data_IF_102275142343
#
_entry.id   IF_102275142343
#
_cell.length_a   1.000
_cell.length_b   1.000
_cell.length_c   1.000
_cell.angle_alpha   90.00
_cell.angle_beta   90.00
_cell.angle_gamma   90.00
#
_symmetry.space_group_name_H-M   'P 1'
#
loop_
_entity.id
_entity.type
_entity.pdbx_description
1 polymer ?
#
# COMPACT_ATOMS: atom_id res chain seq x y z
N UNK A 1 5.57 -14.71 15.86
CA UNK A 1 6.52 -15.30 16.68
C UNK A 1 5.58 -15.95 18.14
N UNK A 2 6.08 -17.39 18.39
CA UNK A 2 5.19 -17.43 19.25
C UNK A 2 6.19 -17.89 20.62
N UNK A 3 5.35 -17.31 21.32
CA UNK A 3 6.34 -17.06 23.17
C UNK A 3 6.38 -18.14 24.22
N UNK A 4 7.28 -19.04 24.19
CA UNK A 4 7.25 -20.05 25.16
C UNK A 4 7.83 -19.53 26.45
N UNK A 5 6.62 -19.93 27.77
CA UNK A 5 7.57 -19.41 28.83
C UNK A 5 8.53 -20.47 29.50
N UNK A 6 9.39 -19.48 29.95
CA UNK A 6 11.07 -19.82 30.38
C UNK A 6 10.40 -21.21 31.20
N UNK A 7 10.10 -21.46 31.77
CA UNK A 7 9.60 -22.30 32.99
C UNK A 7 8.98 -23.98 32.14
N UNK A 8 8.45 -23.57 30.67
CA UNK A 8 8.07 -24.67 30.19
C UNK A 8 8.52 -24.75 28.74
N UNK A 9 8.00 -26.26 28.08
CA UNK A 9 8.70 -26.95 26.98
C UNK A 9 8.04 -26.62 25.75
N UNK A 10 8.28 -26.21 24.54
CA UNK A 10 7.51 -26.46 23.32
C UNK A 10 6.63 -27.21 23.10
N UNK A 11 6.68 -28.48 23.62
CA UNK A 11 6.16 -29.90 23.39
C UNK A 11 5.26 -30.25 24.08
N UNK A 12 5.68 -29.03 25.35
CA UNK A 12 4.07 -29.25 25.97
C UNK A 12 2.84 -28.48 25.32
N UNK A 13 2.92 -27.90 24.22
CA UNK A 13 1.53 -26.77 23.47
C UNK A 13 1.54 -27.84 21.85
N UNK A 14 2.99 -27.81 21.31
CA UNK A 14 3.14 -28.44 19.89
C UNK A 14 4.28 -28.81 19.48
N UNK A 15 4.46 -29.41 19.00
CA UNK A 15 5.54 -30.20 17.49
C UNK A 15 6.05 -29.34 16.99
N UNK A 16 7.24 -29.08 16.95
CA UNK A 16 7.63 -28.16 15.93
C UNK A 16 8.69 -29.10 14.50
N UNK A 17 8.64 -28.20 13.67
CA UNK A 17 8.99 -28.62 12.85
C UNK A 17 9.88 -27.26 11.44
N UNK A 18 10.19 -27.48 10.38
CA UNK A 18 11.04 -26.43 9.60
C UNK A 18 10.00 -26.27 8.63
N UNK A 19 10.00 -24.64 8.00
CA UNK A 19 8.78 -24.48 7.28
C UNK A 19 9.17 -25.40 5.57
N UNK A 20 8.07 -25.70 5.06
CA UNK A 20 8.06 -26.10 3.96
C UNK A 20 9.19 -27.33 3.75
N UNK A 21 9.70 -28.30 4.98
CA UNK A 21 10.56 -29.05 5.29
C UNK A 21 12.13 -28.72 4.58
N UNK A 22 12.10 -27.78 4.57
CA UNK A 22 13.37 -27.18 3.81
C UNK A 22 14.38 -27.26 5.32
N UNK A 23 15.43 -27.81 5.17
CA UNK A 23 16.56 -28.58 6.07
C UNK A 23 17.49 -27.36 6.49
N UNK A 24 17.61 -26.41 5.73
CA UNK A 24 18.43 -24.75 5.60
C UNK A 24 17.57 -23.95 5.97
N UNK A 25 16.45 -23.67 6.38
CA UNK A 25 15.72 -22.97 7.34
C UNK A 25 16.11 -22.36 8.45
N UNK A 26 16.23 -20.71 8.10
CA UNK A 26 16.27 -19.99 9.17
C UNK A 26 16.00 -20.44 10.76
N UNK A 27 14.25 -20.55 10.61
CA UNK A 27 13.18 -20.63 11.56
C UNK A 27 12.87 -21.80 11.93
N UNK A 28 12.63 -21.85 13.13
CA UNK A 28 11.60 -23.44 13.46
C UNK A 28 10.52 -22.64 13.59
N UNK A 29 9.03 -23.72 12.79
CA UNK A 29 8.06 -23.23 12.95
C UNK A 29 7.32 -24.37 13.91
N UNK A 30 6.04 -23.83 14.55
CA UNK A 30 5.32 -24.51 15.12
C UNK A 30 4.55 -25.42 14.43
N UNK A 31 4.20 -27.28 14.97
CA UNK A 31 3.45 -27.80 13.97
C UNK A 31 1.72 -27.38 14.04
N UNK A 32 1.59 -26.91 14.88
CA UNK A 32 -0.36 -26.35 14.50
C UNK A 32 0.03 -25.04 14.76
N UNK A 33 -1.07 -24.70 13.75
CA UNK A 33 -1.04 -22.96 13.28
C UNK A 33 -1.23 -22.49 14.72
N UNK A 34 -1.37 -21.00 14.79
CA UNK A 34 -1.37 -19.99 15.86
C UNK A 34 -2.87 -20.23 16.95
N UNK A 35 -3.70 -20.35 15.61
CA UNK A 35 -5.39 -20.68 16.15
C UNK A 35 -6.06 -21.75 17.55
N UNK A 36 -4.72 -22.65 16.81
CA UNK A 36 -5.09 -24.16 17.80
C UNK A 36 -4.73 -23.59 19.43
N UNK A 37 -3.73 -22.58 19.35
CA UNK A 37 -2.91 -22.34 20.35
C UNK A 37 -2.86 -20.60 20.91
N UNK A 38 -4.26 -19.90 20.64
CA UNK A 38 -4.44 -18.77 20.55
C UNK A 38 -4.85 -18.34 22.15
N UNK A 39 -5.29 -18.89 22.76
CA UNK A 39 -5.34 -19.05 24.56
C UNK A 39 -4.84 -19.59 25.32
N UNK A 40 -3.57 -20.25 24.94
CA UNK A 40 -2.51 -20.73 25.62
C UNK A 40 -1.45 -20.15 25.56
N UNK A 41 -0.54 -19.49 24.19
CA UNK A 41 0.34 -18.90 23.96
C UNK A 41 0.33 -17.70 23.85
N UNK A 42 1.31 -16.63 23.71
CA UNK A 42 1.29 -15.08 24.17
C UNK A 42 2.05 -15.17 22.54
N UNK A 43 1.51 -14.38 21.48
CA UNK A 43 1.99 -14.16 20.37
C UNK A 43 2.33 -12.94 20.13
N UNK A 44 3.46 -12.32 19.29
CA UNK A 44 4.92 -11.30 18.80
C UNK A 44 3.73 -11.03 17.90
N UNK A 45 3.16 -9.97 16.74
CA UNK A 45 3.12 -9.94 15.65
C UNK A 45 4.15 -8.86 15.43
N UNK A 46 5.33 -9.87 14.58
CA UNK A 46 6.13 -8.67 13.96
C UNK A 46 5.98 -8.70 12.69
N UNK A 47 5.46 -8.23 12.26
CA UNK A 47 4.95 -7.74 10.37
C UNK A 47 5.72 -7.33 9.69
N UNK A 48 6.44 -7.97 8.54
CA UNK A 48 6.52 -6.48 7.16
C UNK A 48 5.83 -5.39 7.27
N UNK A 49 6.03 -4.47 7.03
CA UNK A 49 5.22 -3.06 6.10
C UNK A 49 5.58 -2.25 5.48
N UNK A 50 5.41 -1.69 4.47
CA UNK A 50 6.34 -1.08 3.53
C UNK A 50 5.93 0.42 3.85
N UNK A 51 5.29 1.14 4.56
CA UNK A 51 4.87 2.13 5.19
C UNK A 51 5.87 2.84 6.24
N UNK A 52 6.74 1.99 6.92
CA UNK A 52 8.04 2.12 7.15
C UNK A 52 8.84 2.54 6.40
N UNK A 53 9.30 1.85 5.09
CA UNK A 53 10.20 1.41 4.13
C UNK A 53 9.90 3.13 3.70
N UNK A 54 8.63 3.63 3.22
CA UNK A 54 8.36 4.86 2.60
C UNK A 54 8.81 5.62 3.43
N UNK A 55 8.17 6.07 4.58
CA UNK A 55 8.84 6.94 5.65
C UNK A 55 9.97 7.29 5.74
N UNK A 56 10.59 6.12 5.59
CA UNK A 56 12.21 6.10 5.90
C UNK A 56 12.77 6.81 5.08
N UNK A 57 12.54 6.40 3.59
CA UNK A 57 12.83 6.63 2.30
C UNK A 57 12.60 8.18 2.20
N UNK A 58 11.57 8.79 2.51
CA UNK A 58 11.11 9.93 2.66
C UNK A 58 12.27 10.79 3.25
N UNK A 59 12.49 10.22 4.55
CA UNK A 59 13.31 11.35 5.48
C UNK A 59 15.00 11.19 4.89
N UNK A 60 15.04 10.04 4.78
CA UNK A 60 16.79 10.07 3.93
C UNK A 60 16.49 10.87 2.66
N UNK A 61 15.51 11.71 2.18
CA UNK A 61 15.44 12.00 1.06
C UNK A 61 15.15 13.48 1.00
N UNK A 62 14.56 14.23 2.03
CA UNK A 62 14.31 15.42 2.07
C UNK A 62 14.86 15.83 4.00
N UNK A 63 15.71 15.08 4.54
CA UNK A 63 15.78 14.96 5.56
C UNK A 63 15.31 15.53 6.78
N UNK A 64 13.74 16.07 6.91
CA UNK A 64 12.89 15.97 7.52
C UNK A 64 12.38 15.20 8.19
N UNK A 65 12.69 15.16 10.35
CA UNK A 65 11.91 14.70 11.08
C UNK A 65 10.73 13.98 10.59
N UNK A 66 9.60 12.60 10.66
CA UNK A 66 8.64 12.57 9.88
C UNK A 66 7.56 12.64 10.98
N UNK A 67 7.91 12.98 12.93
CA UNK A 67 7.72 12.89 13.49
C UNK A 67 6.63 15.07 14.02
N UNK A 68 7.92 15.36 13.11
CA UNK A 68 7.35 17.17 12.96
C UNK A 68 7.05 17.24 12.01
N UNK A 69 6.21 16.43 11.36
CA UNK A 69 5.46 16.86 10.21
C UNK A 69 4.07 17.51 10.90
N UNK A 70 3.54 18.78 10.51
CA UNK A 70 1.99 19.18 11.12
C UNK A 70 0.70 18.03 10.47
N UNK A 71 0.04 17.69 11.64
CA UNK A 71 -1.34 17.33 11.27
C UNK A 71 -2.68 17.74 10.73
N UNK A 72 -2.64 19.17 10.19
CA UNK A 72 -3.51 19.65 10.27
C UNK A 72 -3.21 20.73 9.13
N UNK A 73 -2.07 20.57 7.97
CA UNK A 73 -1.94 20.84 6.90
C UNK A 73 -2.84 21.32 6.08
N UNK A 74 -3.40 22.47 5.40
CA UNK A 74 -4.50 22.77 5.04
C UNK A 74 -4.40 22.05 3.85
N UNK A 75 -3.30 22.43 2.87
CA UNK A 75 -3.20 21.74 1.27
C UNK A 75 -3.07 20.14 1.82
N UNK A 76 -2.54 19.76 2.38
CA UNK A 76 -2.67 18.18 2.65
C UNK A 76 -4.27 17.76 2.82
N UNK A 77 -4.35 18.34 3.84
CA UNK A 77 -5.84 17.46 3.84
C UNK A 77 -6.73 18.08 2.99
N UNK A 78 -6.76 18.55 1.73
CA UNK A 78 -7.64 18.77 0.77
C UNK A 78 -7.29 17.64 -0.05
N UNK A 79 -6.44 16.78 -0.32
CA UNK A 79 -6.33 15.98 -1.07
C UNK A 79 -7.40 15.11 -0.45
N UNK A 80 -8.06 14.70 0.36
CA UNK A 80 -8.67 13.89 0.54
C UNK A 80 -10.27 14.00 -0.15
N UNK A 81 -10.55 15.32 -0.40
CA UNK A 81 -11.35 15.76 -1.22
C UNK A 81 -11.16 16.67 -2.43
N UNK A 82 -10.36 16.61 -2.67
CA UNK A 82 -10.27 17.61 -4.05
C UNK A 82 -9.18 17.28 -4.78
N UNK A 83 -8.66 17.10 -5.83
CA UNK A 83 -7.12 17.14 -6.61
C UNK A 83 -6.88 18.50 -6.96
N UNK A 84 -7.46 19.27 -6.56
CA UNK A 84 -6.85 20.79 -6.74
C UNK A 84 -5.32 21.52 -6.46
N UNK A 85 -4.90 20.79 -4.90
CA UNK A 85 -3.68 21.16 -4.05
C UNK A 85 -2.65 20.75 -5.52
N UNK A 86 -2.57 19.55 -5.84
CA UNK A 86 -2.00 19.01 -7.71
C UNK A 86 -1.64 19.93 -8.49
N UNK A 87 -2.91 21.03 -8.53
CA UNK A 87 -2.66 21.32 -9.69
C UNK A 87 -2.89 21.11 -11.08
N UNK A 88 -3.78 19.81 -10.94
CA UNK A 88 -4.49 18.79 -12.30
C UNK A 88 -5.97 19.47 -12.03
N UNK A 89 -5.80 18.94 -13.05
CA UNK A 89 -7.62 18.88 -13.61
C UNK A 89 -8.23 17.29 -13.44
N UNK A 90 -9.28 16.75 -13.05
CA UNK A 90 -9.29 15.24 -12.99
C UNK A 90 -9.70 14.93 -14.56
N UNK A 91 -10.01 15.80 -15.67
CA UNK A 91 -10.18 15.49 -16.60
C UNK A 91 -9.00 14.86 -17.72
N UNK A 92 -7.81 15.64 -16.87
CA UNK A 92 -6.40 15.15 -17.69
C UNK A 92 -6.01 13.84 -16.93
N UNK A 93 -5.95 13.41 -15.87
CA UNK A 93 -6.03 12.06 -15.11
C UNK A 93 -7.50 11.36 -14.55
N UNK A 94 -7.81 10.79 -15.27
CA UNK A 94 -8.46 9.74 -15.98
C UNK A 94 -9.90 9.51 -15.24
N UNK A 95 -10.44 11.25 -14.86
CA UNK A 95 -11.30 11.74 -14.15
C UNK A 95 -11.27 11.51 -12.75
N UNK A 96 -10.16 11.58 -12.26
CA UNK A 96 -9.87 11.22 -10.87
C UNK A 96 -10.39 12.92 -10.33
N UNK A 97 -10.40 12.49 -8.70
CA UNK A 97 -11.08 14.06 -8.12
C UNK A 97 -10.54 13.91 -6.86
N UNK A 98 -9.85 12.92 -6.44
CA UNK A 98 -8.84 13.09 -5.09
C UNK A 98 -7.86 13.26 -5.27
N UNK A 99 -6.98 13.92 -4.37
CA UNK A 99 -5.43 13.69 -4.67
C UNK A 99 -4.60 12.92 -4.05
N UNK A 100 -4.97 11.31 -3.99
CA UNK A 100 -4.50 10.55 -2.62
C UNK A 100 -4.27 9.43 -3.36
N UNK A 101 -3.99 9.60 -4.96
CA UNK A 101 -3.21 8.94 -5.98
C UNK A 101 -1.83 8.27 -4.77
N UNK A 102 -1.29 6.84 -4.40
CA UNK A 102 -0.11 6.59 -4.03
C UNK A 102 -0.09 6.41 -2.76
N UNK A 103 -1.08 7.13 -1.91
CA UNK A 103 -1.40 7.46 -0.54
C UNK A 103 -1.79 5.91 -0.09
N UNK A 104 -1.00 5.75 1.33
CA UNK A 104 -1.54 4.54 1.97
C UNK A 104 -2.84 4.18 1.96
N UNK A 105 -3.78 3.15 1.83
CA UNK A 105 -5.46 2.73 2.23
C UNK A 105 -6.10 3.86 1.16
N UNK A 106 -5.62 5.34 1.13
CA UNK A 106 -6.69 6.18 0.23
C UNK A 106 -6.55 6.71 -1.07
N UNK A 107 -5.47 5.71 -2.03
CA UNK A 107 -5.25 5.98 -2.88
C UNK A 107 -6.21 4.98 -4.25
N UNK A 108 -6.64 4.05 -3.19
CA UNK A 108 -7.15 2.98 -3.77
C UNK A 108 -8.69 3.25 -4.33
N UNK A 109 -9.62 3.08 -5.81
CA UNK A 109 -10.37 3.12 -6.37
C UNK A 109 -11.52 3.31 -5.17
N UNK A 110 -11.86 2.17 -4.74
CA UNK A 110 -12.64 2.15 -3.42
C UNK A 110 -12.58 3.01 -2.65
N UNK A 111 -11.53 3.40 -1.75
CA UNK A 111 -11.86 4.42 -0.49
C UNK A 111 -11.26 5.83 -1.49
N UNK A 112 -10.92 6.27 -2.84
CA UNK A 112 -11.41 7.35 -3.71
C UNK A 112 -13.08 8.02 -3.80
N UNK A 113 -13.38 6.45 -3.75
CA UNK A 113 -15.19 6.81 -4.14
C UNK A 113 -15.54 7.01 -2.55
N UNK A 114 -15.46 7.09 -1.62
CA UNK A 114 -15.93 7.20 -0.37
C UNK A 114 -15.31 8.36 -0.08
N UNK A 115 -14.71 8.88 -0.55
CA UNK A 115 -13.85 10.04 -0.11
C UNK A 115 -14.50 11.04 -0.51
N UNK A 116 -14.78 10.70 -2.26
CA UNK A 116 -15.90 11.68 -2.76
C UNK A 116 -17.58 11.71 -2.16
N UNK A 117 -17.70 10.47 -1.63
CA UNK A 117 -19.49 10.26 -1.02
C UNK A 117 -18.85 11.08 0.27
N UNK A 118 -18.44 11.42 0.83
CA UNK A 118 -17.63 11.74 2.32
C UNK A 118 -17.38 13.16 2.16
N UNK A 119 -16.67 13.98 1.51
CA UNK A 119 -15.61 14.99 1.42
C UNK A 119 -15.02 15.69 2.98
N UNK A 120 -14.45 14.56 3.40
CA UNK A 120 -13.61 14.58 4.95
C UNK A 120 -13.16 16.30 4.92
N UNK A 121 -13.38 16.94 6.12
CA UNK A 121 -12.35 18.39 6.19
C UNK A 121 -11.34 18.40 7.81
N UNK A 122 -11.44 16.99 8.05
CA UNK A 122 -10.78 16.79 9.50
C UNK A 122 -10.29 15.43 9.70
N UNK A 123 -8.75 15.60 10.58
CA UNK A 123 -8.37 14.54 10.98
C UNK A 123 -9.31 13.07 11.33
N UNK A 124 -10.46 13.65 12.20
CA UNK A 124 -11.26 12.35 12.99
C UNK A 124 -12.28 12.04 11.86
N UNK A 125 -12.14 12.74 10.68
CA UNK A 125 -13.54 12.12 9.50
C UNK A 125 -12.51 11.14 8.88
N UNK A 126 -11.44 11.58 8.52
CA UNK A 126 -9.96 10.51 7.53
C UNK A 126 -9.52 9.56 8.21
N UNK A 127 -9.73 9.15 9.88
CA UNK A 127 -9.50 8.08 10.62
C UNK A 127 -10.71 7.33 10.68
N UNK A 128 -11.99 8.00 10.39
CA UNK A 128 -13.51 7.42 10.44
C UNK A 128 -13.42 6.34 8.91
N UNK A 129 -12.96 7.27 8.21
CA UNK A 129 -13.09 6.44 6.67
C UNK A 129 -12.46 5.62 6.74
N UNK A 130 -10.76 5.56 7.17
CA UNK A 130 -10.38 4.43 7.27
C UNK A 130 -11.14 3.12 7.90
N UNK A 131 -11.94 3.21 9.26
CA UNK A 131 -12.47 2.51 10.15
C UNK A 131 -13.53 2.13 8.81
N UNK A 132 -13.82 2.29 8.09
CA UNK A 132 -15.22 2.47 7.09
C UNK A 132 -14.92 1.45 5.45
N UNK A 133 -13.52 1.68 5.44
CA UNK A 133 -12.57 0.93 4.48
C UNK A 133 -12.08 -0.49 4.71
N UNK A 134 -12.00 -0.20 5.91
CA UNK A 134 -11.26 -1.86 6.33
C UNK A 134 -12.80 -2.54 7.28
N UNK A 135 -12.84 -3.87 5.96
CA UNK A 135 -13.62 -4.75 6.30
C UNK A 135 -15.26 -5.01 5.69
N UNK A 136 -15.29 -6.28 5.47
CA UNK A 136 -16.86 -6.94 4.79
C UNK A 136 -17.73 -6.30 5.64
N UNK A 137 -18.90 -5.45 4.38
CA UNK A 137 -20.16 -5.28 5.10
C UNK A 137 -20.03 -3.80 5.48
N UNK A 138 -19.04 -3.12 6.26
CA UNK A 138 -19.04 -1.69 6.83
C UNK A 138 -19.45 -0.75 6.11
N UNK A 139 -18.66 -0.61 4.65
CA UNK A 139 -19.63 0.35 3.57
C UNK A 139 -20.58 -0.23 2.98
N UNK A 140 -20.38 -0.47 1.97
CA UNK A 140 -21.14 -0.93 0.96
C UNK A 140 -22.79 -1.93 1.51
N UNK A 141 -23.74 -1.71 1.38
CA UNK A 141 -25.04 -2.42 2.04
C UNK A 141 -25.17 -1.81 3.46
N UNK A 142 -23.95 -0.76 4.22
CA UNK A 142 -24.54 -0.50 5.41
C UNK A 142 -24.13 1.03 5.90
N UNK A 143 -23.29 1.63 5.81
CA UNK A 143 -22.91 2.86 6.35
C UNK A 143 -23.14 3.72 5.25
N UNK A 144 -22.83 3.47 4.00
CA UNK A 144 -23.19 3.96 3.08
C UNK A 144 -24.68 4.63 2.43
N UNK A 145 -25.62 3.28 3.12
CA UNK A 145 -26.74 3.84 2.50
C UNK A 145 -27.59 4.34 3.55
N UNK A 146 -26.87 4.27 4.90
CA UNK A 146 -27.69 4.86 6.37
C UNK A 146 -27.10 6.36 6.08
N UNK A 147 -25.81 6.93 5.78
CA UNK A 147 -25.56 8.14 5.24
C UNK A 147 -26.39 8.83 4.06
N UNK A 148 -26.57 8.17 3.52
CA UNK A 148 -27.09 8.82 1.88
C UNK A 148 -28.26 8.46 1.87
N UNK A 149 -29.35 8.19 3.02
CA UNK A 149 -30.82 8.35 3.59
C UNK A 149 -31.03 9.16 4.61
N UNK A 150 -29.95 9.48 5.06
CA UNK A 150 -30.20 10.93 6.02
C UNK A 150 -30.23 10.32 7.46
N UNK A 151 -30.07 9.21 7.70
CA UNK A 151 -30.33 8.28 8.83
C UNK A 151 -29.56 8.71 9.58
N UNK A 152 -28.16 8.34 9.38
CA UNK A 152 -27.26 9.05 10.38
C UNK A 152 -25.86 9.64 9.45
N UNK A 153 -25.33 10.23 10.04
CA UNK A 153 -23.93 11.14 9.50
C UNK A 153 -22.60 10.29 9.56
N UNK A 154 -21.68 11.08 9.16
CA UNK A 154 -20.47 10.29 9.10
C UNK A 154 -19.58 10.42 10.72
N UNK A 155 -20.50 10.84 11.37
CA UNK A 155 -20.10 11.52 12.94
C UNK A 155 -20.86 10.35 13.73
N UNK A 156 -21.90 9.89 13.09
CA UNK A 156 -22.72 9.02 13.98
C UNK A 156 -22.74 7.23 13.27
N UNK A 157 -22.14 7.05 12.36
CA UNK A 157 -21.76 5.62 11.81
C UNK A 157 -21.32 4.87 12.45
N UNK A 158 -21.03 3.74 11.97
CA UNK A 158 -20.12 2.83 13.40
C UNK A 158 -18.64 2.53 12.36
N UNK A 159 -18.28 3.25 12.75
CA UNK A 159 -16.51 3.28 11.80
C UNK A 159 -15.56 2.49 12.41
N UNK A 160 -15.82 2.24 13.52
CA UNK A 160 -14.58 1.58 14.56
C UNK A 160 -15.45 0.49 15.53
N UNK A 161 -14.26 -0.19 15.74
CA UNK A 161 -15.35 -1.38 17.32
C UNK A 161 -15.53 -0.33 18.66
N UNK A 162 -14.99 0.89 18.57
CA UNK A 162 -14.88 1.26 19.86
C UNK A 162 -15.82 2.43 20.26
N UNK A 163 -16.74 2.36 18.76
CA UNK A 163 -18.08 3.39 18.71
C UNK A 163 -19.16 2.52 19.33
N UNK A 164 -18.94 1.45 18.72
CA UNK A 164 -20.06 0.55 19.03
C UNK A 164 -20.04 0.81 21.00
N UNK A 165 -18.76 0.30 21.62
CA UNK A 165 -18.73 -0.10 22.68
C UNK A 165 -19.08 1.50 23.47
N UNK A 166 -18.23 2.30 23.00
CA UNK A 166 -18.74 3.72 23.54
C UNK A 166 -19.77 4.51 23.64
N UNK A 167 -20.27 3.93 22.23
CA UNK A 167 -22.08 4.21 22.46
C UNK A 167 -23.27 3.76 23.19
N UNK A 168 -22.64 1.73 23.29
CA UNK A 168 -23.53 1.88 24.03
C UNK A 168 -23.67 1.85 25.71
N UNK A 169 -22.11 2.45 26.02
CA UNK A 169 -21.76 2.73 26.97
C UNK A 169 -23.09 3.93 27.79
N UNK A 170 -22.57 5.10 26.54
CA UNK A 170 -23.11 6.10 26.99
C UNK A 170 -25.06 5.82 27.16
N UNK A 171 -25.23 5.29 26.20
CA UNK A 171 -26.84 4.48 26.36
C UNK A 171 -27.32 3.62 27.50
N UNK A 172 -26.33 3.64 28.23
CA UNK A 172 -26.55 2.77 29.68
C UNK A 172 -26.40 1.27 29.86
N UNK A 173 -25.78 1.01 28.77
CA UNK A 173 -25.49 -0.75 29.03
C UNK A 173 -24.37 -0.62 29.53
N UNK A 174 -24.83 -1.68 30.61
CA UNK A 174 -23.13 -2.40 31.10
C UNK A 174 -22.06 -2.50 30.37
N UNK A 175 -20.63 -1.90 30.94
CA UNK A 175 -19.37 -1.86 30.13
C UNK A 175 -19.06 -3.02 29.72
N UNK A 176 -19.25 -4.14 30.83
CA UNK A 176 -19.17 -5.54 29.81
C UNK A 176 -19.55 -6.34 29.34
N UNK A 177 -21.23 -6.37 29.25
CA UNK A 177 -22.34 -6.59 28.34
C UNK A 177 -22.04 -5.82 27.18
N UNK A 178 -21.75 -4.30 26.99
CA UNK A 178 -20.92 -3.36 25.68
C UNK A 178 -19.54 -3.70 25.08
N UNK A 179 -18.99 -4.14 25.51
CA UNK A 179 -17.49 -4.94 25.47
C UNK A 179 -17.98 -6.48 24.58
N UNK A 180 -18.46 -7.03 24.97
CA UNK A 180 -18.83 -8.43 24.33
C UNK A 180 -19.37 -8.63 23.22
N UNK A 181 -20.67 -7.38 23.55
CA UNK A 181 -21.74 -7.11 22.19
C UNK A 181 -20.41 -6.20 21.13
N UNK A 182 -19.58 -4.95 21.15
CA UNK A 182 -18.74 -5.19 20.14
C UNK A 182 -18.07 -6.03 19.69
N UNK A 183 -17.23 -7.31 20.92
CA UNK A 183 -16.09 -8.16 20.11
C UNK A 183 -17.08 -8.97 19.50
N UNK A 184 -18.09 -9.25 19.45
CA UNK A 184 -19.10 -10.25 18.83
C UNK A 184 -19.23 -9.47 17.38
N UNK A 185 -19.61 -8.10 17.42
CA UNK A 185 -20.13 -7.54 15.81
C UNK A 185 -18.47 -7.28 15.34
N UNK A 186 -17.14 -6.99 15.65
CA UNK A 186 -15.95 -6.73 15.07
C UNK A 186 -15.43 -8.25 14.47
N UNK A 187 -15.83 -9.42 15.21
CA UNK A 187 -15.66 -10.85 14.89
C UNK A 187 -16.83 -11.25 13.48
N UNK A 188 -17.94 -10.44 13.02
CA UNK A 188 -18.81 -11.01 12.40
C UNK A 188 -19.64 -12.31 12.79
N UNK A 189 -19.47 -12.65 14.63
CA UNK A 189 -20.45 -13.06 15.19
C UNK A 189 -22.26 -12.62 15.29
N UNK A 190 -22.07 -11.40 15.22
CA UNK A 190 -23.82 -10.87 15.11
C UNK A 190 -24.41 -11.11 14.06
N UNK A 191 -23.54 -10.92 12.56
CA UNK A 191 -23.78 -11.18 11.30
C UNK A 191 -24.08 -12.79 11.21
N UNK A 192 -23.73 -13.28 11.43
CA UNK A 192 -24.11 -14.71 10.76
C UNK A 192 -24.82 -15.07 11.94
N UNK A 193 -24.82 -15.32 13.13
CA UNK A 193 -26.09 -15.87 14.67
C UNK A 193 -26.46 -15.02 14.95
N UNK A 194 -27.12 -13.87 15.00
CA UNK A 194 -27.55 -12.47 15.40
C UNK A 194 -26.79 -12.14 16.69
N UNK A 195 -28.03 -11.13 18.08
CA UNK A 195 -27.32 -11.09 19.54
C UNK A 195 -27.47 -12.48 20.05
N UNK A 196 -27.33 -12.76 21.11
CA UNK A 196 -28.28 -13.65 22.15
C UNK A 196 -29.22 -13.10 22.52
N UNK A 197 -29.90 -13.53 23.28
CA UNK A 197 -30.95 -13.38 24.29
C UNK A 197 -30.59 -11.74 25.49
N UNK A 198 -29.59 -12.36 25.78
CA UNK A 198 -29.15 -11.27 26.66
C UNK A 198 -28.63 -9.78 25.80
N UNK A 199 -27.93 -10.17 25.20
CA UNK A 199 -27.44 -8.66 24.28
C UNK A 199 -28.73 -8.36 23.76
N UNK A 200 -29.60 -8.71 23.26
CA UNK A 200 -30.66 -8.33 22.62
C UNK A 200 -31.64 -7.53 23.22
N UNK A 201 -31.84 -7.72 24.86
CA UNK A 201 -32.70 -6.98 25.72
C UNK A 201 -31.83 -5.85 26.49
N UNK A 202 -30.57 -5.88 26.55
CA UNK A 202 -29.76 -5.15 26.74
C UNK A 202 -29.58 -3.57 25.49
N UNK A 203 -30.00 -4.61 24.48
CA UNK A 203 -30.13 -3.55 23.51
C UNK A 203 -31.40 -2.86 23.15
N UNK A 204 -32.29 -3.55 23.78
CA UNK A 204 -33.94 -2.96 23.87
C UNK A 204 -34.10 -2.21 24.82
N UNK A 205 -33.47 -2.66 26.60
CA UNK A 205 -33.67 -1.56 27.44
C UNK A 205 -33.01 -0.10 27.34
N UNK A 206 -31.75 -0.70 26.57
CA UNK A 206 -30.94 0.74 26.21
C UNK A 206 -31.93 1.91 25.24
N UNK A 207 -32.98 1.24 24.78
CA UNK A 207 -33.60 1.84 23.62
C UNK A 207 -32.69 1.97 22.48
N UNK A 208 -31.93 1.19 21.97
CA UNK A 208 -30.69 1.24 20.82
C UNK A 208 -31.78 1.34 19.59
N UNK A 209 -31.53 2.36 18.63
CA UNK A 209 -31.92 2.39 17.59
C UNK A 209 -32.06 1.11 16.45
N UNK A 210 -33.41 0.70 15.91
CA UNK A 210 -32.80 -0.25 15.28
C UNK A 210 -32.16 -0.25 13.84
N UNK A 211 -32.06 0.80 13.09
CA UNK A 211 -30.87 0.91 12.17
C UNK A 211 -29.70 0.47 13.27
N UNK A 212 -28.95 1.11 13.89
CA UNK A 212 -27.76 0.79 14.76
C UNK A 212 -27.47 -1.06 15.14
N UNK A 213 -28.68 -1.58 15.78
CA UNK A 213 -28.64 -3.26 15.52
C UNK A 213 -28.57 -3.57 14.17
N UNK A 214 -29.29 -3.09 13.21
CA UNK A 214 -29.42 -3.71 12.03
C UNK A 214 -27.93 -3.38 10.97
N UNK A 215 -27.31 -2.41 11.52
CA UNK A 215 -26.20 -2.40 11.08
C UNK A 215 -24.69 -3.16 11.71
N UNK A 216 -24.85 -3.00 12.89
CA UNK A 216 -23.92 -4.18 13.59
C UNK A 216 -24.53 -5.54 13.00
N UNK A 217 -25.23 -5.51 13.03
CA UNK A 217 -26.18 -7.72 12.31
C UNK A 217 -25.21 -7.44 10.73
N UNK A 218 -25.24 -6.71 9.83
CA UNK A 218 -24.55 -7.11 8.77
C UNK A 218 -22.62 -7.08 8.66
N UNK A 219 -21.74 -6.39 10.01
CA UNK A 219 -20.26 -6.03 9.79
C UNK A 219 -20.09 -7.25 10.32
N UNK A 220 -18.98 -7.81 9.30
CA UNK A 220 -18.49 -8.91 8.91
C UNK A 220 -16.69 -8.93 9.77
N UNK A 221 -16.42 -7.83 9.91
CA UNK A 221 -15.05 -7.57 10.69
C UNK A 221 -14.85 -6.04 10.56
N UNK A 222 -14.37 -5.47 11.77
CA UNK A 222 -14.64 -3.91 11.73
C UNK A 222 -12.97 -3.68 12.81
N UNK A 223 -12.05 -2.63 12.18
CA UNK A 223 -10.83 -2.37 12.82
C UNK A 223 -11.19 -1.69 14.63
N UNK A 224 -10.16 -1.80 14.93
CA UNK A 224 -9.95 -0.99 16.40
C UNK A 224 -9.74 0.91 15.81
N UNK A 225 -9.76 1.48 16.57
CA UNK A 225 -9.91 3.05 16.63
C UNK A 225 -8.26 3.44 16.45
N UNK A 226 -7.47 2.53 17.33
CA UNK A 226 -6.46 3.38 17.34
C UNK A 226 -5.57 2.35 16.34
N UNK A 227 -5.55 1.37 15.66
CA UNK A 227 -4.87 0.99 14.51
C UNK A 227 -5.55 1.95 13.26
N UNK A 228 -6.59 2.38 13.43
CA UNK A 228 -7.29 3.16 11.97
C UNK A 228 -6.16 4.64 12.41
N UNK A 229 -6.29 5.17 13.63
CA UNK A 229 -5.37 6.19 13.66
C UNK A 229 -3.51 6.12 13.81
N UNK A 230 -3.05 5.29 13.72
CA UNK A 230 -1.99 4.42 13.24
C UNK A 230 -1.68 4.87 11.87
N UNK A 231 -2.16 4.01 11.34
CA UNK A 231 -2.50 3.79 9.96
C UNK A 231 -2.49 5.79 9.02
N UNK A 232 -3.49 6.17 9.48
CA UNK A 232 -3.88 7.79 9.18
C UNK A 232 -2.85 8.36 9.29
N UNK A 233 -1.97 8.56 10.75
CA UNK A 233 -1.47 9.29 10.75
C UNK A 233 -0.24 9.36 9.90
N UNK A 234 0.33 7.99 9.83
CA UNK A 234 1.20 7.61 8.44
C UNK A 234 1.25 7.83 7.14
N UNK A 235 -0.59 7.82 6.95
CA UNK A 235 -0.64 8.15 5.43
C UNK A 235 -0.57 9.68 4.99
N UNK A 236 -1.21 10.30 6.64
CA UNK A 236 -1.17 11.65 5.96
C UNK A 236 0.50 12.05 5.93
N UNK A 237 1.30 11.92 6.77
CA UNK A 237 3.00 12.08 6.50
C UNK A 237 3.38 11.88 5.07
N UNK A 238 2.66 10.72 4.46
CA UNK A 238 3.35 10.47 3.65
C UNK A 238 2.69 11.44 2.35
N UNK A 239 1.07 11.74 2.69
CA UNK A 239 0.85 13.00 2.17
C UNK A 239 1.26 14.23 1.70
N UNK A 240 1.37 14.46 3.15
CA UNK A 240 2.29 16.02 3.20
C UNK A 240 3.43 16.01 2.18
N UNK A 241 4.49 14.61 2.05
CA UNK A 241 5.52 14.87 1.31
C UNK A 241 4.93 14.70 -0.44
N UNK A 242 3.59 14.31 -0.56
CA UNK A 242 3.23 14.30 -1.80
C UNK A 242 3.13 16.22 -2.14
N UNK A 243 2.44 17.00 -1.34
CA UNK A 243 2.22 18.20 -1.57
C UNK A 243 3.26 19.38 -1.81
N UNK A 244 4.50 18.41 -0.95
CA UNK A 244 5.59 19.67 0.13
C UNK A 244 6.70 19.32 -0.32
N UNK A 245 6.70 18.21 -1.21
CA UNK A 245 8.45 16.98 -1.39
C UNK A 245 7.70 16.46 -2.67
N UNK A 246 7.55 16.38 -3.85
CA UNK A 246 6.74 15.75 -4.57
C UNK A 246 8.24 14.45 -5.39
N UNK A 247 8.94 14.93 -5.57
CA UNK A 247 10.53 14.57 -6.16
C UNK A 247 10.21 13.27 -5.32
N UNK A 248 10.80 13.42 -4.06
CA UNK A 248 11.13 12.08 -2.69
C UNK A 248 9.61 11.42 -2.82
N UNK A 249 8.53 12.16 -3.24
CA UNK A 249 7.08 10.94 -2.90
C UNK A 249 7.23 10.30 -3.89
N UNK A 250 7.40 10.76 -5.15
CA UNK A 250 7.24 9.80 -6.64
C UNK A 250 8.34 9.00 -6.48
N UNK A 251 9.88 9.33 -6.12
CA UNK A 251 10.90 8.16 -5.99
C UNK A 251 10.56 7.41 -4.73
N UNK A 252 10.51 7.53 -3.54
CA UNK A 252 9.41 7.04 -2.85
C UNK A 252 8.72 5.72 -3.07
N UNK A 253 7.75 6.34 -3.73
CA UNK A 253 6.79 5.41 -3.90
C UNK A 253 6.93 4.42 -5.01
N UNK A 254 7.81 4.92 -6.24
CA UNK A 254 8.17 3.53 -7.47
C UNK A 254 8.97 2.94 -7.04
N UNK A 255 10.29 3.49 -5.50
CA UNK A 255 11.22 2.31 -4.78
C UNK A 255 10.84 1.13 -4.62
N UNK A 256 9.93 1.66 -3.71
CA UNK A 256 9.60 0.48 -2.76
C UNK A 256 8.39 -0.48 -3.66
N UNK A 257 8.21 0.10 -4.78
CA UNK A 257 6.97 -1.13 -5.66
C UNK A 257 8.30 -0.88 -6.78
N UNK A 258 9.41 -1.27 -6.97
CA UNK A 258 9.90 -1.50 -8.37
C UNK A 258 10.08 -2.36 -8.72
N UNK A 259 10.00 -3.61 -8.32
CA UNK A 259 10.43 -4.92 -8.03
C UNK A 259 8.49 -5.12 -9.11
N UNK A 260 7.52 -4.53 -9.22
CA UNK A 260 6.47 -4.85 -9.58
C UNK A 260 6.31 -3.47 -11.26
N UNK A 261 7.48 -2.24 -11.13
CA UNK A 261 7.52 -1.98 -11.96
C UNK A 261 7.93 -2.58 -13.37
N UNK A 262 7.18 -2.27 -14.69
CA UNK A 262 7.88 -2.37 -16.18
C UNK A 262 8.09 -1.27 -16.52
N UNK A 263 9.23 -1.06 -17.24
CA UNK A 263 9.28 0.50 -18.01
C UNK A 263 8.82 0.25 -19.20
N UNK A 264 8.50 -0.67 -19.95
CA UNK A 264 8.31 -0.73 -21.30
C UNK A 264 6.53 -0.07 -21.08
N UNK A 265 5.56 0.22 -19.99
CA UNK A 265 4.67 1.06 -20.14
C UNK A 265 4.41 2.48 -20.35
N UNK A 266 5.67 3.20 -19.89
CA UNK A 266 6.06 4.70 -19.78
C UNK A 266 6.91 5.37 -20.44
N UNK A 267 7.66 3.95 -21.28
CA UNK A 267 8.27 4.52 -21.94
C UNK A 267 8.29 6.10 -23.35
N UNK A 268 7.04 6.07 -23.61
CA UNK A 268 6.59 6.92 -24.38
C UNK A 268 5.95 8.14 -23.80
N UNK A 269 6.20 8.32 -22.26
CA UNK A 269 5.32 9.49 -21.78
C UNK A 269 4.31 9.29 -21.33
N UNK A 270 3.69 10.27 -21.27
CA UNK A 270 2.19 10.36 -20.73
C UNK A 270 1.32 9.84 -21.89
N UNK A 271 1.44 9.66 -23.08
CA UNK A 271 0.99 9.43 -23.75
C UNK A 271 0.87 7.54 -23.75
N UNK A 272 1.92 7.04 -23.84
CA UNK A 272 1.97 5.77 -23.34
C UNK A 272 1.22 5.58 -22.05
N UNK A 273 1.54 6.14 -20.80
CA UNK A 273 1.21 6.04 -19.47
C UNK A 273 -0.77 5.75 -19.94
N UNK A 274 -1.12 6.88 -20.92
CA UNK A 274 -2.76 6.85 -20.88
C UNK A 274 -3.04 5.60 -21.78
N UNK A 275 -2.57 5.03 -23.19
CA UNK A 275 -2.88 4.19 -23.60
C UNK A 275 -2.81 3.09 -23.15
N UNK A 276 -1.92 2.74 -22.45
CA UNK A 276 -1.99 1.34 -21.60
C UNK A 276 -2.91 1.21 -20.22
N UNK A 277 -2.84 2.35 -19.58
CA UNK A 277 -3.72 2.56 -18.39
C UNK A 277 -5.23 1.93 -19.10
N UNK A 278 -6.06 2.57 -20.09
CA UNK A 278 -7.22 2.16 -21.06
C UNK A 278 -7.15 0.96 -21.27
N UNK A 279 -5.63 0.37 -21.90
CA UNK A 279 -5.78 -0.93 -22.41
C UNK A 279 -6.12 -1.65 -21.03
N UNK A 280 -5.52 -1.48 -20.00
CA UNK A 280 -5.35 -2.81 -18.76
C UNK A 280 -7.14 -2.23 -18.09
N UNK A 281 -7.54 -1.30 -17.99
CA UNK A 281 -8.69 -0.65 -17.51
C UNK A 281 -9.97 -1.70 -18.18
N UNK A 282 -9.95 -1.60 -19.33
CA UNK A 282 -10.62 -2.01 -20.78
C UNK A 282 -11.27 -3.66 -20.41
N UNK A 283 -10.03 -4.61 -19.84
CA UNK A 283 -9.77 -5.73 -19.57
C UNK A 283 -10.89 -5.92 -18.39
N UNK A 284 -11.16 -4.96 -17.69
CA UNK A 284 -11.77 -5.28 -16.40
C UNK A 284 -11.03 -6.42 -15.73
N UNK A 285 -12.15 -7.30 -15.24
CA UNK A 285 -11.91 -8.51 -14.52
C UNK A 285 -10.97 -9.49 -14.98
N UNK A 286 -10.75 -9.69 -16.65
CA UNK A 286 -9.71 -10.20 -16.73
C UNK A 286 -8.20 -10.05 -17.08
N UNK A 287 -8.28 -8.79 -16.26
CA UNK A 287 -7.04 -8.49 -16.16
C UNK A 287 -6.44 -8.95 -15.26
N UNK A 288 -5.05 -9.09 -15.05
CA UNK A 288 -4.04 -10.12 -14.18
C UNK A 288 -4.25 -9.05 -13.36
N UNK A 289 -3.72 -9.58 -11.79
CA UNK A 289 -2.48 -9.13 -10.62
C UNK A 289 -1.96 -8.25 -10.56
N UNK A 290 -1.24 -8.15 -11.94
CA UNK A 290 0.16 -7.94 -12.03
C UNK A 290 -0.37 -6.50 -12.74
N UNK A 291 -1.09 -6.79 -13.82
CA UNK A 291 -1.71 -5.67 -14.75
C UNK A 291 -2.54 -4.56 -13.84
N UNK A 292 -3.24 -5.06 -12.51
CA UNK A 292 -3.91 -3.78 -11.85
C UNK A 292 -2.78 -3.42 -11.07
N UNK A 293 -1.94 -4.11 -10.77
CA UNK A 293 -0.84 -2.98 -9.58
C UNK A 293 -0.11 -2.38 -10.67
N UNK A 294 0.07 -3.06 -11.91
CA UNK A 294 0.71 -1.78 -13.54
C UNK A 294 -0.39 -0.50 -13.15
N UNK A 295 -1.42 -1.05 -13.14
CA UNK A 295 -2.56 0.38 -13.98
C UNK A 295 -2.19 1.06 -12.65
N UNK A 296 -2.40 0.53 -11.11
CA UNK A 296 -2.18 1.60 -10.11
C UNK A 296 -0.88 2.52 -10.26
N UNK A 297 -0.26 1.93 -10.58
CA UNK A 297 1.52 2.69 -10.69
C UNK A 297 1.05 3.31 -12.17
N UNK A 298 0.45 3.69 -13.30
CA UNK A 298 0.15 3.91 -14.25
C UNK A 298 -0.78 5.40 -13.77
N UNK A 299 -1.75 5.17 -12.73
CA UNK A 299 -2.07 6.73 -12.35
C UNK A 299 -1.24 7.26 -11.53
N UNK A 300 -0.50 6.72 -10.83
CA UNK A 300 0.69 7.46 -10.39
C UNK A 300 1.63 8.21 -10.95
N UNK A 301 2.55 7.40 -12.14
CA UNK A 301 2.80 7.79 -13.03
C UNK A 301 2.50 9.15 -13.65
N UNK A 302 1.26 9.04 -14.17
CA UNK A 302 0.28 9.99 -15.06
C UNK A 302 0.28 10.94 -14.17
N UNK A 303 -0.09 11.05 -12.96
CA UNK A 303 0.16 12.45 -11.88
C UNK A 303 1.41 13.13 -11.94
N UNK A 304 2.11 12.35 -11.77
CA UNK A 304 3.62 12.66 -11.54
C UNK A 304 4.04 13.49 -12.94
N UNK A 305 3.88 13.26 -14.30
CA UNK A 305 4.12 13.85 -15.26
C UNK A 305 3.26 15.01 -15.20
N UNK A 306 1.47 14.65 -14.96
CA UNK A 306 1.03 16.64 -14.86
C UNK A 306 1.41 17.49 -14.07
N UNK A 307 2.28 17.25 -12.81
CA UNK A 307 2.99 17.62 -12.27
C UNK A 307 4.57 18.64 -12.66
N UNK A 308 4.92 18.04 -13.90
CA UNK A 308 5.88 17.94 -14.48
C UNK A 308 7.37 17.72 -14.39
N UNK A 309 7.37 16.69 -13.65
CA UNK A 309 8.41 15.07 -13.38
C UNK A 309 8.28 14.12 -14.00
N UNK A 310 9.48 13.60 -15.32
CA UNK A 310 8.86 12.71 -16.04
C UNK A 310 10.20 11.01 -15.64
N UNK A 311 9.99 10.10 -16.13
CA UNK A 311 10.96 9.03 -15.80
C UNK A 311 12.10 9.49 -16.88
N UNK A 312 13.02 9.48 -16.35
CA UNK A 312 14.34 9.54 -17.29
C UNK A 312 14.69 7.90 -17.71
N UNK A 313 15.43 7.63 -18.50
CA UNK A 313 15.41 5.96 -18.67
C UNK A 313 16.29 5.75 -17.93
N UNK A 314 16.65 4.32 -18.50
CA UNK A 314 17.51 3.39 -17.28
C UNK A 314 19.20 3.80 -18.42
N UNK A 315 19.83 3.94 -17.46
CA UNK A 315 21.24 4.73 -17.98
C UNK A 315 22.05 3.96 -17.66
N UNK A 316 23.20 3.07 -18.25
CA UNK A 316 24.05 2.25 -17.56
C UNK A 316 25.25 2.45 -16.45
N UNK A 317 25.50 3.95 -16.34
CA UNK A 317 26.29 4.61 -16.17
C UNK A 317 25.82 5.25 -14.94
N UNK A 318 24.73 5.53 -14.46
CA UNK A 318 23.67 6.28 -13.79
C UNK A 318 22.61 5.48 -13.06
N UNK A 319 22.12 4.33 -13.35
CA UNK A 319 20.85 4.01 -12.79
C UNK A 319 21.22 3.28 -12.12
N UNK A 320 20.60 3.50 -10.52
CA UNK A 320 20.74 2.29 -9.38
C UNK A 320 20.21 0.84 -9.61
N UNK A 321 20.41 -0.57 -8.74
CA UNK A 321 19.75 -1.95 -9.39
C UNK A 321 18.44 -1.70 -8.80
N UNK A 322 18.24 -1.06 -7.74
CA UNK A 322 16.37 -0.90 -7.94
C UNK A 322 16.01 -0.06 -7.38
N UNK A 323 16.47 1.14 -7.00
CA UNK A 323 15.47 2.61 -6.61
C UNK A 323 15.95 3.33 -7.72
N UNK A 324 14.67 4.43 -7.51
CA UNK A 324 14.25 5.40 -8.87
C UNK A 324 15.26 6.47 -7.75
N UNK A 325 15.99 6.99 -8.37
CA UNK A 325 16.77 8.26 -8.09
C UNK A 325 16.38 9.68 -8.53
N UNK A 326 16.44 10.54 -7.84
CA UNK A 326 15.85 11.99 -8.03
C UNK A 326 17.05 12.65 -8.90
N UNK A 327 17.24 13.26 -10.52
CA UNK A 327 17.70 13.71 -11.30
C UNK A 327 17.08 14.95 -11.80
N UNK A 328 17.85 15.63 -12.11
CA UNK A 328 17.20 17.14 -13.05
C UNK A 328 16.25 16.60 -13.97
N UNK A 329 15.27 17.37 -14.12
CA UNK A 329 14.20 16.80 -15.32
C UNK A 329 13.37 15.78 -14.98
N UNK A 330 13.72 14.79 -13.84
CA UNK A 330 12.63 13.52 -13.15
C UNK A 330 13.10 12.49 -12.28
N UNK A 331 12.92 11.49 -12.35
CA UNK A 331 13.44 10.20 -11.46
C UNK A 331 13.91 9.01 -12.64
N UNK A 332 15.41 8.47 -12.59
CA UNK A 332 15.86 7.82 -13.16
C UNK A 332 14.94 6.50 -12.95
N UNK A 333 14.82 5.43 -13.76
CA UNK A 333 14.56 4.64 -13.44
C UNK A 333 15.74 3.39 -13.31
N UNK A 334 15.46 2.54 -12.41
CA UNK A 334 16.56 1.23 -11.95
C UNK A 334 16.61 0.61 -13.16
N UNK A 335 17.72 -0.19 -12.87
CA UNK A 335 18.06 -1.31 -13.60
C UNK A 335 16.96 -2.42 -13.38
N UNK A 336 16.50 -2.50 -12.43
CA UNK A 336 15.52 -3.88 -12.11
C UNK A 336 14.07 -3.52 -12.84
N UNK A 337 13.67 -2.05 -13.34
CA UNK A 337 12.51 -1.35 -14.07
C UNK A 337 12.10 -2.55 -15.47
N UNK A 338 13.69 -2.81 -15.75
CA UNK A 338 13.75 -3.16 -17.31
C UNK A 338 12.96 -4.76 -17.60
N UNK A 339 12.08 -5.03 -18.52
CA UNK A 339 11.21 -6.03 -18.73
C UNK A 339 12.03 -7.23 -18.24
N UNK A 340 11.76 -8.60 -17.53
CA UNK A 340 12.44 -10.15 -17.46
C UNK A 340 13.74 -9.50 -16.60
N UNK A 341 14.36 -8.25 -16.24
CA UNK A 341 15.44 -8.18 -15.22
C UNK A 341 15.25 -8.29 -13.78
N UNK A 342 15.39 -9.50 -13.23
CA UNK A 342 15.10 -9.84 -11.71
C UNK A 342 16.18 -9.05 -11.19
N UNK A 343 15.91 -8.61 -9.87
CA UNK A 343 16.56 -8.31 -8.61
C UNK A 343 18.26 -8.01 -8.61
N UNK A 344 18.58 -10.12 -8.54
CA UNK A 344 19.83 -10.33 -8.36
C UNK A 344 20.74 -10.03 -9.51
N UNK A 345 20.11 -9.96 -11.33
CA UNK A 345 20.76 -9.32 -12.11
C UNK A 345 20.69 -7.95 -12.22
N UNK A 346 20.07 -7.34 -11.68
CA UNK A 346 19.91 -5.66 -11.61
C UNK A 346 21.30 -5.24 -10.42
N UNK A 347 21.51 -6.23 -9.31
CA UNK A 347 22.33 -5.64 -8.33
C UNK A 347 23.54 -6.33 -9.13
N UNK A 348 23.69 -7.06 -9.81
CA UNK A 348 25.06 -7.75 -10.40
C UNK A 348 25.74 -6.75 -11.93
N UNK A 349 24.59 -6.10 -12.22
CA UNK A 349 24.75 -4.65 -13.65
C UNK A 349 25.30 -4.11 -12.66
N UNK A 350 24.58 -3.14 -11.31
CA UNK A 350 25.25 -2.19 -11.04
C UNK A 350 26.62 -2.59 -10.18
N UNK A 351 27.00 -3.88 -9.85
CA UNK A 351 28.10 -4.42 -9.00
C UNK A 351 29.17 -4.07 -9.97
N UNK A 352 28.93 -4.71 -11.08
CA UNK A 352 29.97 -5.00 -12.16
C UNK A 352 30.01 -3.89 -12.94
N UNK A 353 29.50 -2.86 -12.91
CA UNK A 353 29.87 -1.50 -13.63
C UNK A 353 30.38 -0.66 -12.08
N UNK A 354 30.60 -0.62 -10.92
CA UNK A 354 31.59 0.04 -10.03
C UNK A 354 32.98 -0.42 -10.36
N UNK A 355 32.88 -1.43 -10.74
CA UNK A 355 34.45 -2.16 -11.50
C UNK A 355 35.41 -1.33 -12.66
N UNK A 356 34.38 -1.54 -13.40
CA UNK A 356 35.14 -0.39 -14.86
C UNK A 356 33.20 -0.27 -15.78
N UNK A 357 33.64 0.89 -16.32
CA UNK A 357 32.58 1.13 -17.37
C UNK A 357 32.25 -0.32 -18.57
N UNK A 358 31.43 -0.33 -19.02
CA UNK A 358 31.26 -1.91 -19.97
C UNK A 358 31.83 -1.27 -21.22
N UNK A 359 32.32 -1.88 -22.01
CA UNK A 359 33.02 -1.45 -23.04
C UNK A 359 32.39 -1.87 -24.44
N UNK A 360 31.52 -3.22 -24.80
CA UNK A 360 30.48 -3.22 -25.34
C UNK A 360 29.42 -4.04 -24.46
N UNK A 361 28.17 -4.58 -25.63
CA UNK A 361 27.27 -5.45 -25.42
C UNK A 361 27.43 -6.65 -24.87
N UNK A 362 29.04 -7.17 -25.54
CA UNK A 362 29.45 -8.39 -25.56
C UNK A 362 29.69 -8.01 -24.19
N UNK A 363 30.67 -7.55 -23.68
CA UNK A 363 31.40 -7.26 -22.59
C UNK A 363 30.28 -7.27 -21.15
N UNK A 364 29.51 -6.09 -21.56
CA UNK A 364 27.89 -5.86 -20.39
C UNK A 364 27.57 -7.74 -20.27
N UNK A 365 27.14 -8.79 -21.60
CA UNK A 365 26.76 -10.30 -21.48
C UNK A 365 27.39 -10.97 -20.10
N UNK A 366 28.84 -11.01 -20.47
CA UNK A 366 29.53 -11.94 -20.09
C UNK A 366 30.13 -11.22 -18.46
N UNK A 367 29.99 -10.29 -18.35
CA UNK A 367 30.12 -9.76 -17.25
C UNK A 367 29.13 -10.17 -16.39
N UNK A 368 27.91 -9.95 -16.32
CA UNK A 368 26.88 -10.19 -15.77
C UNK A 368 26.10 -10.82 -16.17
N UNK A 369 26.34 -11.93 -17.28
CA UNK A 369 25.32 -12.91 -17.60
C UNK A 369 23.56 -12.91 -17.57
N UNK A 370 23.89 -11.44 -18.29
CA UNK A 370 22.08 -11.20 -19.03
C UNK A 370 22.27 -12.16 -19.79
N UNK A 371 20.75 -11.95 -20.04
CA UNK A 371 19.73 -13.23 -21.34
C UNK A 371 19.94 -12.02 -22.50
N UNK A 372 19.73 -12.57 -23.97
CA UNK A 372 20.04 -12.23 -25.24
C UNK A 372 18.70 -11.35 -25.30
N UNK A 373 17.48 -11.67 -24.29
CA UNK A 373 16.07 -10.85 -24.15
C UNK A 373 16.18 -9.84 -23.53
N UNK A 374 17.01 -10.03 -22.40
CA UNK A 374 16.73 -8.60 -21.36
C UNK A 374 17.58 -7.66 -22.04
N UNK A 375 18.50 -8.17 -22.66
CA UNK A 375 19.56 -7.33 -23.44
C UNK A 375 19.40 -6.65 -24.79
N UNK A 376 18.18 -7.42 -25.76
CA UNK A 376 17.18 -6.94 -26.42
C UNK A 376 16.22 -6.00 -25.75
N UNK A 377 15.23 -5.86 -24.70
CA UNK A 377 14.85 -4.87 -24.08
C UNK A 377 15.81 -3.65 -23.49
N UNK A 378 16.57 -3.70 -22.92
CA UNK A 378 17.54 -3.04 -22.54
C UNK A 378 18.09 -1.92 -23.73
N UNK A 379 18.30 -2.58 -25.40
CA UNK A 379 18.30 -1.84 -26.50
C UNK A 379 17.41 -1.17 -26.68
N UNK A 380 16.20 -1.66 -26.55
CA UNK A 380 14.86 -1.21 -27.39
C UNK A 380 14.10 0.17 -26.63
N UNK A 381 14.89 0.21 -25.02
CA UNK A 381 14.22 1.15 -24.07
C UNK A 381 16.04 2.23 -24.51
N UNK A 382 16.84 2.31 -25.08
CA UNK A 382 17.79 3.30 -25.35
C UNK A 382 18.91 3.24 -24.16
N UNK A 383 18.83 2.09 -23.60
CA UNK A 383 19.98 2.02 -21.96
C UNK A 383 21.57 1.61 -23.05
N UNK A 384 21.56 0.76 -23.83
CA UNK A 384 22.68 0.72 -24.49
C UNK A 384 23.64 1.73 -25.51
N UNK A 385 22.66 2.99 -25.67
CA UNK A 385 22.69 3.85 -26.80
C UNK A 385 24.29 4.03 -26.49
N UNK A 386 25.17 3.92 -27.66
CA UNK A 386 26.62 4.71 -27.30
C UNK A 386 27.95 3.30 -27.15
N UNK A 387 27.43 2.36 -27.03
CA UNK A 387 28.31 1.04 -26.52
C UNK A 387 28.24 0.10 -27.91
N UNK A 388 29.38 -0.27 -28.49
CA UNK A 388 29.39 -1.36 -29.17
C UNK A 388 29.24 -2.69 -29.38
N UNK A 389 28.52 -3.40 -30.61
CA UNK A 389 27.82 -4.35 -30.27
C UNK A 389 29.74 -5.64 -29.41
N UNK A 390 30.48 -5.08 -30.10
CA UNK A 390 32.08 -6.34 -29.86
C UNK A 390 32.79 -5.50 -29.06
N UNK A 391 33.77 -5.81 -28.49
CA UNK A 391 34.99 -5.30 -28.30
C UNK A 391 35.93 -5.27 -29.95
N UNK A 392 36.64 -4.79 -30.11
CA UNK A 392 37.35 -4.24 -31.30
C UNK A 392 38.72 -4.35 -30.89
N UNK A 393 39.21 -4.69 -29.75
CA UNK A 393 40.48 -5.03 -29.10
C UNK A 393 40.21 -5.57 -28.00
N UNK A 394 41.43 -6.77 -27.39
CA UNK A 394 41.84 -7.14 -26.53
C UNK A 394 42.92 -7.12 -25.69
N UNK A 395 42.95 -6.40 -24.73
CA UNK A 395 44.40 -6.24 -24.00
C UNK A 395 45.51 -7.38 -24.07
N UNK A 396 44.67 -8.76 -23.64
CA UNK A 396 45.47 -10.15 -23.52
C UNK A 396 45.50 -11.10 -24.99
N UNK A 397 44.87 -10.60 -25.94
CA UNK A 397 44.94 -11.08 -27.13
C UNK A 397 46.42 -10.33 -28.23
N UNK A 398 46.37 -9.71 -27.41
CA UNK A 398 48.06 -8.79 -28.44
C UNK A 398 49.08 -9.17 -27.59
#
# INVERSE_FOLDING_TARGET
MVIVPHDREVYEFTPVQRPADKEDAEFITTHFDFNSMHDILIKLDILGHDVPTVIRHLQDLTGIDPLTIPLDDRETMRLYSTIEPLKIKPEQLFGIKTGTLGVPEFGTKFVRQMLIDTLPETMGEIVRISGLSHGTDVWLGNAQELIKAGTCTLKEAICTRDDIMNYLVDKGVEKRMAFFIMEDVRKGKAAKKGFTEEQAQALEDAKIPGWFVNSCKKIKYMFPKAHAVAYVIMAYRIAYCKVHFMEAFYASYFTVRSGEFDASFVKGGLEDIRKNWHMIENKGNAATAAEKNMATMLEVAGEMYLRGLHFLPVDLAKSDAVKFTIEPGGLRMPFLSVPGLGENAAMAVAKERQGSPFLSVEDLKKRTKLSAAVVGEMDSMGTLVGLSKTNQLSLFDV
#
